data_IF_095613221631
#
_entry.id   IF_095613221631
#
_cell.length_a   1.000
_cell.length_b   1.000
_cell.length_c   1.000
_cell.angle_alpha   90.00
_cell.angle_beta   90.00
_cell.angle_gamma   90.00
#
_symmetry.space_group_name_H-M   'P 1'
#
loop_
_entity.id
_entity.type
_entity.pdbx_description
1 polymer ?
#
# COMPACT_ATOMS: atom_id res chain seq x y z
N UNK A 1 12.27 4.52 6.02
CA UNK A 1 11.04 4.09 6.23
C UNK A 1 10.11 3.31 5.90
N UNK A 2 9.24 3.03 5.85
CA UNK A 2 7.77 2.33 5.25
C UNK A 2 7.51 2.90 4.12
N UNK A 3 7.24 4.09 3.70
CA UNK A 3 7.04 5.50 2.69
C UNK A 3 8.11 5.29 1.64
N UNK A 4 9.52 5.06 2.15
CA UNK A 4 10.66 5.16 1.03
C UNK A 4 10.29 3.37 0.00
N UNK A 5 10.13 2.44 0.81
CA UNK A 5 9.82 1.39 0.12
C UNK A 5 8.61 1.26 -0.85
N UNK A 6 7.49 2.11 -0.77
CA UNK A 6 6.40 2.52 -1.27
C UNK A 6 6.38 3.23 -2.41
N UNK A 7 7.58 4.26 -2.42
CA UNK A 7 8.30 5.19 -3.72
C UNK A 7 8.83 3.69 -4.50
N UNK A 8 10.10 3.51 -4.06
CA UNK A 8 10.28 1.92 -4.93
C UNK A 8 9.33 1.47 -5.65
N UNK A 9 8.66 1.16 -4.90
CA UNK A 9 7.69 -0.45 -5.54
C UNK A 9 6.24 0.89 -6.48
N UNK A 10 6.27 1.94 -6.51
CA UNK A 10 5.58 3.10 -7.22
C UNK A 10 6.56 3.27 -8.59
N UNK A 11 7.48 2.25 -9.57
CA UNK A 11 8.03 2.76 -10.47
C UNK A 11 7.69 2.68 -11.69
N UNK A 12 6.68 1.62 -12.38
CA UNK A 12 5.56 2.03 -13.37
C UNK A 12 4.25 1.61 -12.96
N UNK A 13 3.51 1.88 -14.22
CA UNK A 13 2.50 1.45 -14.01
C UNK A 13 2.52 -0.08 -14.28
N UNK A 14 1.34 -0.80 -13.48
CA UNK A 14 1.87 -2.23 -13.88
C UNK A 14 1.24 -2.67 -14.90
N UNK A 15 1.72 -3.41 -15.77
CA UNK A 15 1.40 -4.34 -17.20
C UNK A 15 0.88 -5.44 -17.14
N UNK A 16 -0.53 -5.51 -17.64
CA UNK A 16 -1.35 -6.81 -17.26
C UNK A 16 -1.62 -7.08 -15.82
N UNK A 17 -1.74 -6.46 -14.72
CA UNK A 17 -2.50 -6.53 -13.62
C UNK A 17 -4.08 -6.42 -14.13
N UNK A 18 -4.12 -7.73 -14.07
CA UNK A 18 -6.06 -8.02 -14.22
C UNK A 18 -6.74 -8.12 -12.47
N UNK A 19 -6.10 -8.62 -11.57
CA UNK A 19 -6.75 -8.35 -10.04
C UNK A 19 -5.48 -7.56 -9.13
N UNK A 20 -6.38 -6.76 -8.87
CA UNK A 20 -5.99 -6.13 -8.05
C UNK A 20 -6.26 -6.20 -6.17
N UNK A 21 -5.42 -6.99 -5.42
CA UNK A 21 -5.61 -6.96 -4.23
C UNK A 21 -5.34 -5.48 -3.09
N UNK A 22 -5.97 -5.47 -2.54
CA UNK A 22 -5.39 -4.05 -1.03
C UNK A 22 -6.13 -4.73 -0.33
N UNK A 23 -5.22 -4.73 0.98
CA UNK A 23 -4.63 -4.87 2.11
C UNK A 23 -4.10 -4.10 3.32
N UNK A 24 -4.65 -3.83 4.34
CA UNK A 24 -4.29 -2.39 5.30
C UNK A 24 -3.45 -3.21 6.25
N UNK A 25 -1.97 -2.53 6.43
CA UNK A 25 -0.93 -2.80 7.18
C UNK A 25 -0.83 -1.34 8.57
N UNK A 26 -1.79 -1.28 9.74
CA UNK A 26 -1.77 -0.88 10.96
C UNK A 26 0.27 -0.55 10.73
N UNK A 27 0.79 0.43 11.29
CA UNK A 27 2.48 0.77 11.54
C UNK A 27 2.35 0.63 12.76
N UNK A 28 1.55 1.27 13.65
CA UNK A 28 1.49 1.00 15.04
C UNK A 28 0.02 0.72 15.29
N UNK A 29 -0.29 -0.42 16.07
CA UNK A 29 -1.86 -0.46 16.24
C UNK A 29 -2.18 0.59 17.24
N UNK A 30 -3.37 0.99 17.09
CA UNK A 30 -3.81 1.99 17.58
C UNK A 30 -3.80 3.79 17.55
N UNK A 31 -2.95 3.72 16.75
CA UNK A 31 -2.03 5.03 16.31
C UNK A 31 -3.12 5.56 15.16
N UNK A 32 -3.67 5.71 14.49
CA UNK A 32 -4.25 5.79 13.21
C UNK A 32 -3.47 5.51 12.07
N UNK A 33 -2.37 5.05 12.04
CA UNK A 33 -1.10 5.32 11.13
C UNK A 33 -1.28 4.19 10.29
N UNK A 34 -1.37 4.47 8.60
CA UNK A 34 -1.66 2.49 8.07
C UNK A 34 -1.50 2.79 6.79
N UNK A 35 -0.88 1.57 6.12
CA UNK A 35 -0.69 1.36 5.21
C UNK A 35 -1.55 0.80 3.78
N UNK A 36 -2.15 1.00 3.31
CA UNK A 36 -2.96 -0.05 1.96
C UNK A 36 -1.43 -0.57 1.08
N UNK A 37 -1.35 -2.14 1.29
CA UNK A 37 -0.65 -2.58 0.20
C UNK A 37 -1.23 -3.42 -1.15
N UNK A 38 -1.10 -2.90 -1.91
CA UNK A 38 -1.78 -3.32 -3.45
C UNK A 38 -0.25 -4.73 -4.18
N UNK A 39 -1.49 -5.78 -3.67
CA UNK A 39 -0.95 -7.09 -4.46
C UNK A 39 -1.60 -7.58 -5.67
N UNK A 40 -0.53 -7.65 -6.58
CA UNK A 40 -1.24 -8.54 -7.89
C UNK A 40 -1.45 -10.00 -7.30
N UNK A 41 -3.12 -9.75 -7.60
CA UNK A 41 -3.23 -11.28 -7.15
C UNK A 41 -3.28 -12.49 -7.68
N UNK A 42 -2.88 -12.52 -9.17
CA UNK A 42 -2.49 -13.45 -9.79
C UNK A 42 -1.07 -13.89 -9.59
N UNK A 43 -0.48 -13.05 -9.14
CA UNK A 43 1.17 -13.32 -9.01
C UNK A 43 1.65 -13.49 -7.86
N UNK A 44 0.79 -12.77 -6.63
CA UNK A 44 1.10 -12.73 -5.24
C UNK A 44 1.74 -11.87 -4.71
N UNK A 45 2.40 -10.95 -5.72
CA UNK A 45 3.71 -10.36 -5.59
C UNK A 45 2.80 -8.34 -5.18
N UNK A 46 3.69 -7.83 -4.01
CA UNK A 46 3.59 -6.64 -3.48
C UNK A 46 3.67 -5.45 -4.82
N UNK A 47 3.18 -4.86 -5.49
CA UNK A 47 3.20 -4.06 -6.20
C UNK A 47 3.22 -2.70 -5.83
N UNK A 48 2.61 -2.21 -4.54
CA UNK A 48 2.74 -0.66 -4.32
C UNK A 48 2.58 -0.90 -2.77
N UNK A 49 2.80 0.61 -2.28
CA UNK A 49 2.00 0.50 -0.65
C UNK A 49 2.05 2.21 -0.74
N UNK A 50 0.69 2.46 -0.06
CA UNK A 50 0.07 3.77 -0.03
C UNK A 50 -0.14 4.16 1.16
N UNK A 51 0.23 5.22 1.99
CA UNK A 51 0.36 5.26 3.42
C UNK A 51 -1.35 6.25 3.08
N UNK A 52 -1.66 5.88 4.16
CA UNK A 52 -3.11 6.45 4.52
C UNK A 52 -2.78 6.95 6.22
N UNK A 53 -3.00 8.34 5.82
CA UNK A 53 -3.05 9.11 7.66
C UNK A 53 -4.38 9.50 7.45
N UNK A 54 -5.01 8.73 8.75
CA UNK A 54 -6.34 9.36 9.08
C UNK A 54 -6.43 11.25 9.70
N UNK A 55 -6.23 11.71 8.35
CA UNK A 55 -6.62 12.93 8.84
C UNK A 55 -8.19 13.35 9.65
N UNK A 56 -7.90 13.32 11.08
CA UNK A 56 -8.54 13.85 11.85
C UNK A 56 -9.12 15.42 11.50
N UNK A 57 -10.36 15.76 10.72
CA UNK A 57 -10.93 16.72 10.58
C UNK A 57 -11.42 17.18 11.93
N UNK A 58 -10.75 17.42 12.78
CA UNK A 58 -11.57 18.54 13.73
C UNK A 58 -12.13 20.26 13.20
#
# INVERSE_FOLDING_TARGET
MLKDLGEELITAKPQGLKKLGIDEIAMIKGKGNYYAVLVNIDTGKIIGLVGLKRSTRV
#
